data_IF_484460508374
#
_entry.id   IF_484460508374
#
_cell.length_a   1.000
_cell.length_b   1.000
_cell.length_c   1.000
_cell.angle_alpha   90.00
_cell.angle_beta   90.00
_cell.angle_gamma   90.00
#
_symmetry.space_group_name_H-M   'P 1'
#
loop_
_entity.id
_entity.type
_entity.pdbx_description
1 polymer ?
#
# COMPACT_ATOMS: atom_id res chain seq x y z
N UNK A 1 -73.07 -41.30 48.09
CA UNK A 1 -72.63 -40.63 47.86
C UNK A 1 -71.27 -40.49 47.17
N UNK A 2 -71.06 -40.38 45.99
CA UNK A 2 -70.32 -40.30 44.89
C UNK A 2 -69.02 -38.64 45.12
N UNK A 3 -68.04 -39.32 45.01
CA UNK A 3 -66.94 -37.91 45.30
C UNK A 3 -66.14 -38.16 44.32
N UNK A 4 -66.38 -37.70 43.15
CA UNK A 4 -65.70 -37.36 41.96
C UNK A 4 -64.31 -36.47 41.84
N UNK A 5 -63.18 -37.50 42.11
CA UNK A 5 -61.47 -36.68 42.09
C UNK A 5 -61.44 -36.26 40.42
N UNK A 6 -61.30 -34.88 40.08
CA UNK A 6 -60.81 -34.16 39.04
C UNK A 6 -59.63 -34.14 39.23
N UNK A 7 -59.00 -35.13 38.01
CA UNK A 7 -57.87 -35.22 37.51
C UNK A 7 -56.95 -33.68 36.79
N UNK A 8 -56.40 -32.79 36.90
CA UNK A 8 -55.80 -32.09 36.43
C UNK A 8 -54.50 -32.19 35.62
N UNK A 9 -54.71 -32.64 34.57
CA UNK A 9 -53.45 -32.74 33.48
C UNK A 9 -52.83 -31.66 33.11
N UNK A 10 -51.58 -31.52 34.06
CA UNK A 10 -50.75 -30.39 33.73
C UNK A 10 -49.61 -30.44 32.11
N UNK A 11 -50.26 -29.81 31.06
CA UNK A 11 -49.03 -30.34 29.98
C UNK A 11 -48.04 -29.01 30.12
N UNK A 12 -46.70 -29.76 30.27
CA UNK A 12 -45.27 -29.25 30.74
C UNK A 12 -45.57 -28.64 28.89
N UNK A 13 -45.40 -27.62 28.45
CA UNK A 13 -44.50 -26.73 26.89
C UNK A 13 -43.15 -26.60 27.32
N UNK A 14 -42.54 -27.70 26.95
CA UNK A 14 -40.85 -27.82 26.68
C UNK A 14 -40.55 -26.39 25.49
N UNK A 15 -40.38 -25.00 25.73
CA UNK A 15 -40.45 -24.39 24.77
C UNK A 15 -38.51 -24.31 24.42
N UNK A 16 -38.44 -25.45 23.64
CA UNK A 16 -36.66 -25.71 22.77
C UNK A 16 -36.23 -24.00 21.84
N UNK A 17 -36.03 -23.13 22.82
CA UNK A 17 -35.20 -22.16 22.17
C UNK A 17 -34.11 -22.36 20.58
N UNK A 18 -34.35 -22.93 19.95
CA UNK A 18 -33.46 -21.93 18.74
C UNK A 18 -32.71 -21.03 18.70
N UNK A 19 -31.45 -21.36 19.61
CA UNK A 19 -30.06 -20.24 19.19
C UNK A 19 -29.68 -20.60 17.65
N UNK A 20 -30.34 -20.02 16.79
CA UNK A 20 -29.72 -19.29 15.43
C UNK A 20 -28.50 -18.72 15.65
N UNK A 21 -27.37 -19.44 15.62
CA UNK A 21 -25.93 -18.39 15.53
C UNK A 21 -25.92 -18.52 14.12
N UNK A 22 -25.82 -16.77 14.17
CA UNK A 22 -25.70 -16.47 12.78
C UNK A 22 -24.46 -16.29 12.51
N UNK A 23 -23.81 -17.29 11.54
CA UNK A 23 -22.01 -17.30 11.26
C UNK A 23 -22.18 -15.91 10.08
N UNK A 24 -21.73 -15.03 11.01
CA UNK A 24 -20.89 -13.92 9.80
C UNK A 24 -19.70 -14.43 9.60
N UNK A 25 -19.88 -15.15 8.31
CA UNK A 25 -18.64 -15.12 7.42
C UNK A 25 -18.32 -13.35 6.63
N UNK A 26 -17.22 -13.48 7.70
CA UNK A 26 -16.10 -12.47 7.83
C UNK A 26 -15.55 -12.73 5.99
N UNK A 27 -15.90 -11.71 5.34
CA UNK A 27 -15.15 -11.81 3.84
C UNK A 27 -13.93 -11.44 4.22
N UNK A 28 -12.81 -12.01 4.21
CA UNK A 28 -11.39 -11.93 4.09
C UNK A 28 -11.13 -11.05 3.02
N UNK A 29 -10.87 -9.44 3.15
CA UNK A 29 -10.60 -8.58 1.94
C UNK A 29 -9.45 -9.13 0.72
N UNK A 30 -10.45 -9.49 -0.38
CA UNK A 30 -9.44 -10.39 -1.58
C UNK A 30 -8.70 -9.50 -2.18
N UNK A 31 -7.28 -9.06 -1.69
CA UNK A 31 -6.01 -8.83 -1.81
C UNK A 31 -5.90 -8.25 -3.46
N UNK A 32 -6.58 -7.72 -4.37
CA UNK A 32 -6.39 -7.10 -5.43
C UNK A 32 -4.79 -7.58 -5.77
N UNK A 33 -4.36 -8.64 -6.73
CA UNK A 33 -2.72 -8.40 -7.24
C UNK A 33 -2.85 -7.20 -7.83
N UNK A 34 -2.24 -5.99 -7.36
CA UNK A 34 -1.37 -5.45 -8.18
C UNK A 34 -0.58 -5.37 -9.53
N UNK A 35 -0.90 -5.83 -10.96
CA UNK A 35 0.04 -6.06 -12.13
C UNK A 35 0.16 -4.38 -12.16
N UNK A 36 1.64 -4.36 -11.89
CA UNK A 36 2.14 -3.38 -12.67
C UNK A 36 2.93 -3.63 -14.26
N UNK A 37 2.54 -2.57 -14.73
CA UNK A 37 3.02 -2.49 -16.26
C UNK A 37 4.39 -2.91 -16.55
N UNK A 38 5.18 -3.49 -17.32
CA UNK A 38 6.61 -3.88 -17.68
C UNK A 38 7.24 -2.54 -18.02
N UNK A 39 8.15 -2.12 -17.89
CA UNK A 39 9.10 -1.17 -18.23
C UNK A 39 10.81 -1.64 -18.59
N UNK A 40 11.48 -1.12 -19.08
CA UNK A 40 13.03 -0.83 -19.37
C UNK A 40 13.54 -0.62 -18.05
N UNK A 41 14.27 -1.50 -17.42
CA UNK A 41 15.26 -1.89 -16.19
C UNK A 41 16.16 -0.43 -16.42
N UNK A 42 16.64 -0.49 -17.85
CA UNK A 42 18.05 0.66 -18.08
C UNK A 42 17.19 2.30 -17.93
N UNK A 43 15.80 2.37 -17.80
CA UNK A 43 14.94 4.25 -17.91
C UNK A 43 14.81 4.26 -16.98
N UNK A 44 15.20 5.17 -15.99
CA UNK A 44 14.63 5.56 -14.85
C UNK A 44 13.33 6.57 -15.14
N UNK A 45 13.65 7.65 -16.03
CA UNK A 45 12.96 7.93 -17.00
C UNK A 45 10.77 7.29 -17.24
N UNK A 46 11.69 6.24 -17.72
CA UNK A 46 10.12 5.69 -18.24
C UNK A 46 9.84 4.92 -17.51
N UNK A 47 10.09 4.37 -16.25
CA UNK A 47 10.03 3.86 -14.64
C UNK A 47 9.23 4.95 -13.60
N UNK A 48 9.95 6.30 -13.74
CA UNK A 48 9.08 7.29 -13.26
C UNK A 48 7.95 8.00 -13.67
N UNK A 49 7.81 7.94 -14.80
CA UNK A 49 6.53 8.07 -15.96
C UNK A 49 5.39 7.03 -15.29
N UNK A 50 5.63 5.82 -15.67
CA UNK A 50 4.80 4.90 -15.41
C UNK A 50 4.35 4.65 -14.18
N UNK A 51 5.68 4.64 -12.94
CA UNK A 51 5.09 4.23 -11.66
C UNK A 51 4.99 5.31 -10.62
N UNK A 52 5.64 6.46 -10.97
CA UNK A 52 6.03 7.59 -10.03
C UNK A 52 5.15 8.53 -10.04
N UNK A 53 5.10 8.91 -11.49
CA UNK A 53 4.18 10.19 -11.95
C UNK A 53 2.79 10.37 -11.73
N UNK A 54 2.15 9.34 -11.42
CA UNK A 54 0.46 8.94 -11.21
C UNK A 54 0.11 10.06 -10.30
N UNK A 55 1.18 9.88 -8.97
CA UNK A 55 1.26 10.38 -7.62
C UNK A 55 1.93 11.44 -7.50
N UNK A 56 3.15 11.50 -8.21
CA UNK A 56 3.76 12.56 -7.60
C UNK A 56 4.65 13.62 -9.46
N UNK A 57 3.49 13.91 -10.16
CA UNK A 57 3.35 14.75 -11.22
C UNK A 57 4.76 14.19 -12.06
N UNK A 58 4.45 14.52 -13.49
CA UNK A 58 5.54 13.87 -14.55
C UNK A 58 7.32 14.59 -13.94
N UNK A 59 6.87 16.09 -13.50
CA UNK A 59 8.02 16.53 -13.08
C UNK A 59 8.28 16.57 -11.35
N UNK A 60 7.26 15.48 -10.83
CA UNK A 60 7.94 15.34 -9.36
C UNK A 60 7.80 16.41 -8.37
N UNK A 61 6.82 17.47 -8.60
CA UNK A 61 6.29 17.75 -7.76
C UNK A 61 5.12 17.80 -6.81
N UNK A 62 4.84 17.03 -6.80
CA UNK A 62 3.76 15.99 -5.95
C UNK A 62 2.54 16.31 -6.60
N UNK A 63 2.08 17.01 -7.92
CA UNK A 63 0.84 17.32 -8.09
C UNK A 63 0.45 15.77 -9.47
N UNK A 64 0.31 14.61 -9.40
CA UNK A 64 0.22 13.74 -10.13
C UNK A 64 -1.30 13.53 -10.32
N UNK A 65 -2.35 13.16 -10.42
CA UNK A 65 -3.62 12.89 -10.98
C UNK A 65 -4.20 12.39 -9.34
N UNK A 66 -3.19 11.27 -9.45
CA UNK A 66 -3.98 11.06 -8.07
C UNK A 66 -3.64 11.81 -6.76
N UNK A 67 -2.80 12.83 -7.03
CA UNK A 67 -2.70 13.06 -5.68
C UNK A 67 -3.58 13.64 -4.89
N UNK A 68 -4.66 14.15 -5.08
CA UNK A 68 -5.55 14.93 -4.73
C UNK A 68 -6.80 13.75 -3.73
N UNK A 69 -5.93 12.52 -3.97
CA UNK A 69 -6.98 11.74 -3.31
C UNK A 69 -6.39 10.82 -2.17
N UNK A 70 -4.93 11.01 -1.95
CA UNK A 70 -4.50 10.81 -1.54
C UNK A 70 -3.86 11.74 -0.06
N UNK A 71 -3.76 11.25 1.33
CA UNK A 71 -3.47 12.08 2.89
C UNK A 71 -2.40 11.17 3.57
N UNK A 72 -1.13 12.04 3.81
CA UNK A 72 -0.98 13.32 3.13
C UNK A 72 -0.75 13.06 1.32
N UNK A 73 -0.56 14.54 1.12
CA UNK A 73 -0.61 15.22 -0.48
C UNK A 73 1.14 13.95 -0.45
N UNK A 74 1.63 13.53 -1.90
CA UNK A 74 2.42 13.19 -2.05
C UNK A 74 3.78 14.59 -1.76
N UNK A 75 4.87 13.55 -1.70
CA UNK A 75 6.22 14.30 -1.09
C UNK A 75 6.47 15.27 -3.14
N UNK A 76 6.62 16.43 -2.64
CA UNK A 76 7.56 17.31 -3.55
C UNK A 76 8.92 16.79 -3.40
N UNK A 77 9.33 16.00 -5.02
CA UNK A 77 10.81 15.05 -5.08
C UNK A 77 11.70 16.34 -5.83
N UNK A 78 11.30 17.35 -5.83
CA UNK A 78 12.21 18.29 -6.75
C UNK A 78 12.89 19.29 -5.72
N UNK A 79 12.24 19.29 -4.33
CA UNK A 79 13.08 19.48 -3.46
C UNK A 79 14.09 18.93 -2.12
N UNK A 80 14.33 17.85 -2.77
CA UNK A 80 14.75 16.85 -1.56
C UNK A 80 16.33 17.20 -1.17
N UNK A 81 16.70 17.68 -2.62
CA UNK A 81 18.22 18.35 -2.33
C UNK A 81 18.35 19.48 -1.10
N UNK A 82 17.47 20.07 -1.70
CA UNK A 82 17.28 21.68 -0.81
C UNK A 82 16.63 21.62 0.66
N UNK A 83 16.09 20.42 1.05
CA UNK A 83 16.00 19.94 2.26
C UNK A 83 16.86 19.05 3.17
N UNK A 84 18.12 19.00 2.37
CA UNK A 84 19.08 18.22 2.88
C UNK A 84 20.23 18.95 2.08
N UNK A 85 20.52 20.10 2.61
CA UNK A 85 21.62 21.31 3.17
C UNK A 85 22.23 20.79 1.35
N UNK A 86 21.26 21.25 0.14
CA UNK A 86 21.83 21.26 -1.01
C UNK A 86 22.29 19.60 -1.76
N UNK A 87 22.67 18.83 -1.14
CA UNK A 87 23.21 17.40 -1.39
C UNK A 87 21.52 16.22 -1.51
N UNK A 88 21.83 16.09 -2.79
CA UNK A 88 20.70 14.64 -2.59
C UNK A 88 20.94 13.56 -2.32
N UNK A 89 20.14 13.35 -1.35
CA UNK A 89 19.97 12.35 -0.30
C UNK A 89 19.88 10.74 -1.15
N UNK A 90 20.77 10.08 -2.01
CA UNK A 90 20.19 9.14 -2.85
C UNK A 90 19.91 7.69 -2.18
N UNK A 91 21.24 7.75 -1.23
CA UNK A 91 20.75 6.20 -0.28
C UNK A 91 19.57 6.33 0.70
N UNK A 92 18.92 7.55 0.55
CA UNK A 92 17.71 7.94 1.53
C UNK A 92 16.38 7.54 0.74
N UNK A 93 16.27 7.85 -0.88
CA UNK A 93 15.80 7.57 -1.86
C UNK A 93 15.87 6.35 -2.13
N UNK A 94 16.66 5.39 -2.36
CA UNK A 94 16.94 4.39 -2.30
C UNK A 94 16.19 3.19 -1.72
N UNK A 95 16.54 3.38 0.14
CA UNK A 95 15.86 2.78 0.67
C UNK A 95 14.10 2.94 1.18
N UNK A 96 13.99 4.06 0.24
CA UNK A 96 12.55 4.02 0.41
C UNK A 96 11.82 3.71 -0.34
N UNK A 97 12.47 3.61 -1.66
CA UNK A 97 12.17 2.81 -2.73
C UNK A 97 12.34 1.10 -2.90
N UNK A 98 13.21 0.75 -2.28
CA UNK A 98 13.48 -0.59 -1.39
C UNK A 98 12.29 -0.93 -0.59
N UNK A 99 12.44 -0.75 0.94
CA UNK A 99 11.89 -1.03 1.90
C UNK A 99 10.58 -0.26 2.84
N UNK A 100 10.14 1.18 1.46
CA UNK A 100 9.02 2.04 2.09
C UNK A 100 9.27 2.67 2.76
N UNK A 101 8.41 3.78 2.99
CA UNK A 101 8.50 5.05 4.01
C UNK A 101 8.55 4.66 5.24
N UNK A 102 7.72 3.39 5.54
CA UNK A 102 7.88 2.90 7.12
C UNK A 102 9.36 2.09 7.66
N UNK A 103 9.78 1.34 6.80
CA UNK A 103 10.97 0.25 6.70
C UNK A 103 12.43 1.01 7.98
N UNK A 104 12.03 1.28 8.89
CA UNK A 104 13.13 1.28 9.87
C UNK A 104 13.63 2.19 10.36
N UNK A 105 14.09 3.13 9.04
CA UNK A 105 14.98 4.57 9.58
C UNK A 105 14.13 5.61 8.76
N UNK A 106 14.08 6.32 10.13
CA UNK A 106 12.71 7.17 10.73
C UNK A 106 11.77 7.71 9.51
N UNK A 107 10.58 7.26 10.44
CA UNK A 107 8.95 7.32 9.91
C UNK A 107 8.99 9.05 9.49
N UNK A 108 9.98 9.92 9.70
CA UNK A 108 9.51 11.67 9.16
C UNK A 108 8.78 11.37 7.68
N UNK A 109 8.91 10.30 6.98
CA UNK A 109 8.88 10.90 5.13
C UNK A 109 8.35 9.96 4.98
N UNK A 110 6.96 9.62 4.80
CA UNK A 110 6.25 8.90 4.15
C UNK A 110 4.88 8.70 4.75
N UNK A 111 3.92 8.48 3.77
CA UNK A 111 3.02 7.83 3.97
C UNK A 111 2.39 6.53 3.65
N UNK A 112 1.71 5.63 4.13
CA UNK A 112 1.35 4.10 3.74
C UNK A 112 0.80 3.88 2.88
N UNK A 113 0.27 5.31 1.88
CA UNK A 113 -0.14 4.92 0.73
C UNK A 113 0.69 4.96 -0.79
N UNK A 114 2.13 5.39 -0.11
CA UNK A 114 3.13 4.75 -1.65
C UNK A 114 3.97 3.56 -1.37
N UNK A 115 3.65 2.84 -2.11
CA UNK A 115 3.77 0.87 -2.56
C UNK A 115 5.08 1.42 -2.13
N UNK A 116 5.64 -0.15 -1.30
CA UNK A 116 6.79 -0.77 -1.35
C UNK A 116 7.79 -0.84 -2.79
N UNK A 117 8.39 -0.49 -3.49
CA UNK A 117 8.58 -0.87 -4.50
C UNK A 117 9.42 -1.88 -4.57
N UNK A 118 10.58 -2.12 -3.79
CA UNK A 118 11.23 -3.79 -4.43
C UNK A 118 10.93 -4.75 -4.13
N UNK A 119 9.66 -5.35 -3.58
CA UNK A 119 8.49 -6.42 -4.43
C UNK A 119 8.10 -6.32 -5.64
N UNK A 120 7.31 -5.18 -5.78
CA UNK A 120 6.82 -4.65 -6.66
C UNK A 120 7.41 -4.98 -8.05
N UNK A 121 8.87 -4.27 -8.18
CA UNK A 121 9.69 -4.44 -9.35
C UNK A 121 10.53 -5.80 -9.00
N UNK A 122 10.22 -6.68 -8.30
CA UNK A 122 11.18 -7.85 -8.31
C UNK A 122 10.24 -8.80 -8.53
N UNK A 123 8.98 -8.42 -8.17
CA UNK A 123 7.92 -9.46 -9.67
C UNK A 123 7.72 -9.50 -11.08
N UNK A 124 8.75 -7.80 -11.82
CA UNK A 124 8.67 -7.91 -12.83
C UNK A 124 9.77 -9.16 -13.71
N UNK A 125 10.92 -8.82 -12.92
CA UNK A 125 11.76 -9.70 -13.17
C UNK A 125 11.82 -10.76 -12.59
N UNK A 126 11.24 -11.54 -12.35
CA UNK A 126 11.35 -13.26 -11.59
C UNK A 126 12.28 -13.12 -10.96
N UNK A 127 12.47 -12.78 -9.67
CA UNK A 127 13.03 -12.73 -8.66
C UNK A 127 14.81 -12.31 -9.17
N UNK A 128 14.96 -11.51 -10.03
CA UNK A 128 16.55 -11.62 -10.10
C UNK A 128 16.96 -10.23 -9.63
N UNK A 129 17.74 -10.32 -8.01
CA UNK A 129 17.50 -8.88 -7.31
C UNK A 129 18.70 -7.86 -7.84
N UNK A 130 20.01 -8.22 -9.15
CA UNK A 130 20.86 -7.46 -9.44
C UNK A 130 19.98 -6.54 -10.20
N UNK A 131 18.80 -6.89 -11.34
CA UNK A 131 17.77 -6.26 -12.01
C UNK A 131 16.94 -5.60 -10.78
N UNK A 132 16.46 -5.92 -9.70
CA UNK A 132 15.94 -4.91 -9.03
C UNK A 132 16.71 -3.57 -8.38
N UNK A 133 17.96 -4.14 -8.42
CA UNK A 133 18.97 -2.82 -7.96
C UNK A 133 19.19 -1.83 -8.67
N UNK A 134 19.77 -2.32 -10.12
CA UNK A 134 19.52 -1.73 -11.20
C UNK A 134 18.28 -0.70 -11.75
N UNK A 135 17.04 -1.31 -11.48
CA UNK A 135 15.93 -0.44 -11.58
C UNK A 135 15.75 0.75 -10.72
N UNK A 136 16.01 0.36 -9.63
CA UNK A 136 16.31 1.55 -8.16
C UNK A 136 17.41 2.19 -8.53
N UNK A 137 18.28 2.34 -8.49
CA UNK A 137 19.33 2.86 -9.29
C UNK A 137 19.44 4.07 -10.13
N UNK A 138 18.54 3.80 -11.31
CA UNK A 138 18.08 4.19 -12.50
C UNK A 138 17.24 5.12 -12.56
N UNK A 139 16.07 4.41 -11.11
CA UNK A 139 14.79 5.54 -10.78
C UNK A 139 15.96 6.60 -10.19
N UNK A 140 16.08 6.38 -8.75
CA UNK A 140 17.31 7.36 -8.14
C UNK A 140 18.24 8.54 -8.80
N UNK A 141 18.82 8.28 -10.01
CA UNK A 141 19.82 8.67 -11.11
C UNK A 141 18.53 9.93 -11.24
N UNK A 142 17.31 9.60 -12.06
CA UNK A 142 16.51 10.18 -12.92
C UNK A 142 16.03 11.02 -11.72
N UNK A 143 15.52 10.91 -10.38
CA UNK A 143 14.86 11.69 -9.71
C UNK A 143 15.85 12.85 -8.73
N UNK A 144 16.81 12.41 -9.16
CA UNK A 144 17.85 13.56 -8.76
C UNK A 144 18.08 14.50 -9.87
N UNK A 145 18.02 14.04 -10.91
CA UNK A 145 17.73 15.06 -12.41
C UNK A 145 16.72 16.44 -12.25
N UNK A 146 16.31 15.94 -11.32
CA UNK A 146 14.35 16.44 -10.95
C UNK A 146 14.49 17.97 -10.14
N UNK A 147 16.15 18.01 -9.84
CA UNK A 147 15.98 18.81 -8.46
C UNK A 147 16.68 19.77 -8.90
N UNK A 148 15.46 21.36 -7.95
CA UNK A 148 15.37 22.48 -8.10
C UNK A 148 16.97 22.74 -7.77
N UNK A 149 17.13 23.39 -8.99
CA UNK A 149 18.67 24.47 -8.96
C UNK A 149 18.44 25.80 -7.80
#
# INVERSE_FOLDING_TARGET
MLKRSMIVLGTLLAGASFCFAQETTEKKPEVKKIVIKQTSASSGKEMFAQYCAPCHGINGAGNGPAAPALKPLPTDLTQLAKKHDGKYPANSVAGVLRFGSGGGVNTAHGSADMPVWGPLLQSLDKYHDSVVQQRISNLVTYIETLQAK
#
